data_IF_227867244654
#
_entry.id   IF_227867244654
#
_cell.length_a   1.000
_cell.length_b   1.000
_cell.length_c   1.000
_cell.angle_alpha   90.00
_cell.angle_beta   90.00
_cell.angle_gamma   90.00
#
_symmetry.space_group_name_H-M   'P 1'
#
loop_
_entity.id
_entity.type
_entity.pdbx_description
1 polymer ?
#
# COMPACT_ATOMS: atom_id res chain seq x y z
N UNK A 1 -36.61 -11.66 -37.36
CA UNK A 1 -35.69 -12.85 -36.88
C UNK A 1 -34.63 -11.52 -35.82
N UNK A 2 -35.19 -11.72 -34.75
CA UNK A 2 -34.84 -11.06 -33.33
C UNK A 2 -33.51 -11.39 -33.04
N UNK A 3 -31.96 -11.05 -33.33
CA UNK A 3 -30.70 -11.15 -32.98
C UNK A 3 -30.43 -10.91 -31.47
N UNK A 4 -29.87 -11.85 -30.33
CA UNK A 4 -30.22 -12.10 -29.11
C UNK A 4 -28.80 -11.61 -28.97
N UNK A 5 -28.37 -10.73 -29.32
CA UNK A 5 -26.73 -10.58 -28.97
C UNK A 5 -26.69 -10.81 -27.20
N UNK A 6 -26.37 -12.17 -27.13
CA UNK A 6 -26.03 -12.60 -25.25
C UNK A 6 -24.64 -12.01 -25.36
N UNK A 7 -24.45 -10.80 -24.88
CA UNK A 7 -22.65 -10.67 -23.83
C UNK A 7 -22.59 -11.71 -22.72
N UNK A 8 -22.03 -13.01 -23.24
CA UNK A 8 -21.07 -13.68 -22.57
C UNK A 8 -19.98 -12.76 -21.55
N UNK A 9 -20.45 -12.12 -20.61
CA UNK A 9 -19.72 -11.50 -19.39
C UNK A 9 -19.11 -12.72 -19.35
N UNK A 10 -17.58 -12.93 -19.27
CA UNK A 10 -16.78 -13.77 -18.87
C UNK A 10 -16.52 -14.26 -17.28
N UNK A 11 -17.09 -14.40 -16.91
CA UNK A 11 -17.81 -14.82 -15.31
C UNK A 11 -16.34 -15.45 -14.57
N UNK A 12 -15.40 -15.50 -14.83
CA UNK A 12 -14.15 -16.58 -14.87
C UNK A 12 -12.68 -15.07 -14.39
N UNK A 13 -13.05 -13.76 -14.93
CA UNK A 13 -12.38 -13.35 -14.72
C UNK A 13 -11.93 -12.22 -13.34
N UNK A 14 -11.09 -12.97 -12.87
CA UNK A 14 -10.80 -12.17 -11.05
C UNK A 14 -10.64 -10.94 -11.29
N UNK A 15 -10.84 -10.32 -10.62
CA UNK A 15 -10.68 -8.48 -10.84
C UNK A 15 -10.59 -8.19 -9.47
N UNK A 16 -9.68 -7.41 -9.45
CA UNK A 16 -9.46 -6.10 -7.54
C UNK A 16 -9.28 -5.20 -8.06
N UNK A 17 -9.36 -4.36 -6.55
CA UNK A 17 -9.33 -2.93 -6.48
C UNK A 17 -7.87 -2.40 -6.02
N UNK A 18 -7.46 -1.42 -6.31
CA UNK A 18 -6.49 -1.01 -5.70
C UNK A 18 -6.33 0.28 -4.79
N UNK A 19 -5.50 0.36 -4.16
CA UNK A 19 -5.97 1.62 -2.63
C UNK A 19 -4.90 2.41 -2.62
N UNK A 20 -4.82 3.41 -2.90
CA UNK A 20 -3.84 4.34 -2.95
C UNK A 20 -3.97 5.58 -2.26
N UNK A 21 -3.57 5.52 -0.40
CA UNK A 21 -3.27 6.64 -0.08
C UNK A 21 -2.60 7.74 0.31
N UNK A 22 -2.88 8.65 -0.23
CA UNK A 22 -1.62 9.69 -0.14
C UNK A 22 -2.20 11.39 0.43
N UNK A 23 -0.85 12.12 0.78
CA UNK A 23 -0.80 13.05 1.14
C UNK A 23 0.58 13.99 0.95
N UNK A 24 0.08 15.24 0.52
CA UNK A 24 1.01 16.15 0.25
C UNK A 24 2.31 15.85 0.67
N UNK A 25 2.45 15.99 1.87
CA UNK A 25 3.28 15.98 2.69
C UNK A 25 3.66 15.21 4.02
N UNK A 26 4.59 14.44 4.22
CA UNK A 26 4.50 13.73 5.34
C UNK A 26 4.55 14.31 6.74
N UNK A 27 3.59 14.47 7.47
CA UNK A 27 3.17 14.99 8.77
C UNK A 27 4.17 13.84 9.69
N UNK A 28 5.11 13.97 10.06
CA UNK A 28 6.11 13.32 10.93
C UNK A 28 5.19 14.05 12.72
N UNK A 29 4.08 13.23 13.52
CA UNK A 29 4.19 13.60 14.61
C UNK A 29 5.29 13.37 15.43
N UNK A 30 6.44 14.45 15.33
CA UNK A 30 7.66 14.55 16.19
C UNK A 30 7.82 16.19 16.83
N UNK A 31 7.97 16.53 18.04
CA UNK A 31 8.89 17.59 18.50
C UNK A 31 9.97 18.11 18.05
N UNK A 32 10.53 17.34 17.35
CA UNK A 32 11.71 17.77 16.34
C UNK A 32 11.77 17.61 14.74
N UNK A 33 10.67 17.67 14.66
CA UNK A 33 10.24 17.83 13.00
C UNK A 33 9.60 19.27 12.34
N UNK A 34 9.49 20.22 13.52
CA UNK A 34 9.29 21.46 13.57
C UNK A 34 10.08 22.10 12.98
N UNK A 35 11.37 21.74 12.66
CA UNK A 35 12.49 22.55 11.59
C UNK A 35 12.69 21.97 10.16
N UNK A 36 11.58 21.16 9.74
CA UNK A 36 11.47 20.75 8.34
C UNK A 36 10.23 22.39 7.77
N UNK A 37 10.61 23.05 7.23
CA UNK A 37 10.01 23.82 6.46
C UNK A 37 9.24 23.33 5.64
N UNK A 38 8.14 22.85 5.80
CA UNK A 38 7.26 22.12 4.18
C UNK A 38 6.98 22.78 2.53
N UNK A 39 7.97 23.98 2.78
CA UNK A 39 7.62 24.95 1.64
C UNK A 39 8.14 24.74 0.42
N UNK A 40 8.62 23.27 0.06
CA UNK A 40 9.44 23.69 -0.89
C UNK A 40 8.40 22.90 -1.71
N UNK A 41 7.79 22.84 -2.62
CA UNK A 41 6.98 21.63 -3.72
C UNK A 41 8.49 20.89 -4.39
N UNK A 42 9.51 21.01 -3.97
CA UNK A 42 10.37 19.89 -5.20
C UNK A 42 10.36 18.76 -3.71
N UNK A 43 9.96 18.88 -2.76
CA UNK A 43 9.61 17.16 -1.34
C UNK A 43 7.97 17.14 -1.20
N UNK A 44 7.46 17.46 -2.81
CA UNK A 44 5.87 16.94 -2.85
C UNK A 44 5.67 15.62 -2.82
N UNK A 45 5.01 14.63 -1.78
CA UNK A 45 4.75 13.41 -2.55
C UNK A 45 3.78 13.51 -3.72
N UNK A 46 3.34 14.00 -4.23
CA UNK A 46 2.33 14.69 -5.45
C UNK A 46 3.29 14.36 -6.47
N UNK A 47 3.93 15.13 -6.27
CA UNK A 47 5.28 15.01 -7.42
C UNK A 47 5.84 14.20 -7.84
N UNK A 48 6.16 13.45 -6.56
CA UNK A 48 6.55 12.07 -6.56
C UNK A 48 5.93 10.43 -7.39
N UNK A 49 4.54 10.70 -6.91
CA UNK A 49 3.56 10.07 -7.17
C UNK A 49 3.44 10.11 -9.07
N UNK A 50 2.99 11.59 -9.22
CA UNK A 50 2.88 11.83 -10.50
C UNK A 50 3.80 11.16 -11.63
N UNK A 51 5.04 12.16 -11.32
CA UNK A 51 6.28 11.76 -12.16
C UNK A 51 6.79 10.28 -12.42
N UNK A 52 6.29 9.86 -11.23
CA UNK A 52 7.25 8.39 -11.23
C UNK A 52 6.07 6.97 -10.76
N UNK A 53 5.44 7.34 -9.56
CA UNK A 53 4.81 5.70 -9.46
C UNK A 53 3.81 5.81 -10.42
N UNK A 54 2.91 6.70 -10.75
CA UNK A 54 1.91 6.72 -11.16
C UNK A 54 1.94 6.27 -12.70
N UNK A 55 3.16 7.17 -13.84
CA UNK A 55 3.77 6.87 -14.48
C UNK A 55 4.02 5.26 -14.81
N UNK A 56 4.94 4.94 -13.74
CA UNK A 56 5.11 3.73 -13.63
C UNK A 56 3.69 2.31 -13.54
N UNK A 57 3.32 2.92 -12.99
CA UNK A 57 1.56 2.31 -12.79
C UNK A 57 0.98 2.18 -14.03
N UNK A 58 0.92 3.34 -14.82
CA UNK A 58 0.01 3.26 -16.12
C UNK A 58 0.61 2.52 -17.46
N UNK A 59 1.92 2.16 -17.43
CA UNK A 59 2.97 1.46 -18.30
C UNK A 59 2.81 0.34 -17.78
N UNK A 60 2.60 -0.62 -16.51
CA UNK A 60 2.93 -1.30 -16.51
C UNK A 60 1.92 -2.29 -15.46
N UNK A 61 0.48 -1.91 -14.84
CA UNK A 61 -0.71 -2.51 -14.14
C UNK A 61 -1.13 -2.86 -15.40
N UNK A 62 -1.79 -3.99 -15.59
CA UNK A 62 -3.44 -4.40 -16.65
C UNK A 62 -4.73 -4.09 -15.71
N UNK A 63 -5.06 -2.56 -16.24
CA UNK A 63 -6.04 -1.93 -15.86
C UNK A 63 -7.19 -2.86 -16.57
N UNK A 64 -7.34 -3.62 -17.26
CA UNK A 64 -8.58 -5.09 -17.67
C UNK A 64 -8.82 -5.64 -16.67
N UNK A 65 -7.99 -5.69 -15.54
CA UNK A 65 -7.93 -6.46 -14.14
C UNK A 65 -8.36 -6.18 -12.77
N UNK A 66 -8.46 -4.78 -13.24
CA UNK A 66 -8.48 -3.89 -12.32
C UNK A 66 -9.53 -3.02 -12.06
N UNK A 67 -10.81 -3.32 -10.99
CA UNK A 67 -12.45 -3.03 -10.86
C UNK A 67 -12.11 -1.13 -10.62
N UNK A 68 -11.69 -0.89 -9.80
CA UNK A 68 -11.29 0.42 -9.14
C UNK A 68 -10.27 0.80 -8.56
N UNK A 69 -9.87 1.61 -8.90
CA UNK A 69 -8.68 2.57 -7.89
C UNK A 69 -9.03 3.38 -7.18
N UNK A 70 -8.67 3.19 -5.78
CA UNK A 70 -9.00 4.10 -4.33
C UNK A 70 -8.30 4.80 -4.44
N UNK A 71 -8.11 6.36 -4.64
CA UNK A 71 -7.19 7.21 -4.35
C UNK A 71 -7.41 8.08 -3.23
N UNK A 72 -7.20 7.62 -1.81
CA UNK A 72 -7.83 8.83 -0.91
C UNK A 72 -6.65 9.92 0.14
N UNK A 73 -7.11 10.88 -0.26
CA UNK A 73 -6.53 12.34 0.15
C UNK A 73 -7.20 12.91 1.27
N UNK A 74 -6.58 13.77 1.90
CA UNK A 74 -6.77 14.63 3.00
C UNK A 74 -7.62 15.55 2.18
N UNK A 75 -9.20 16.25 2.71
CA UNK A 75 -9.86 17.11 2.52
C UNK A 75 -9.69 18.80 1.64
N UNK A 76 -8.71 18.66 2.17
CA UNK A 76 -7.84 20.37 2.12
C UNK A 76 -7.03 19.89 0.67
N UNK A 77 -6.81 18.96 0.43
CA UNK A 77 -5.43 18.65 -0.91
C UNK A 77 -6.32 17.77 -2.15
N UNK A 78 -7.91 17.76 -1.74
CA UNK A 78 -8.57 16.74 -3.12
C UNK A 78 -8.26 17.64 -3.85
N UNK A 79 -8.62 19.03 -4.16
CA UNK A 79 -8.89 19.85 -5.67
C UNK A 79 -7.21 20.15 -6.16
N UNK A 80 -6.68 20.29 -5.26
CA UNK A 80 -5.34 20.50 -6.06
C UNK A 80 -4.79 19.45 -6.42
N UNK A 81 -5.12 18.05 -5.67
CA UNK A 81 -4.58 16.86 -6.24
C UNK A 81 -5.60 16.57 -7.55
N UNK A 82 -6.79 16.32 -7.90
CA UNK A 82 -7.16 16.25 -9.17
C UNK A 82 -6.99 17.20 -10.22
N UNK A 83 -6.69 18.67 -9.83
CA UNK A 83 -5.81 19.86 -10.90
C UNK A 83 -4.52 19.14 -11.32
N UNK A 84 -3.81 18.55 -11.04
CA UNK A 84 -2.92 18.15 -11.46
C UNK A 84 -2.75 16.66 -11.80
N UNK A 85 -3.58 15.68 -10.91
CA UNK A 85 -3.85 14.74 -11.80
C UNK A 85 -3.90 14.34 -12.96
N UNK A 86 -5.12 15.18 -13.58
CA UNK A 86 -5.81 15.44 -14.57
C UNK A 86 -4.99 15.75 -16.03
N UNK A 87 -3.85 16.18 -15.18
CA UNK A 87 -2.93 16.28 -17.37
C UNK A 87 -2.35 15.20 -17.11
N UNK A 88 -1.92 14.35 -16.49
CA UNK A 88 -1.11 12.89 -16.33
C UNK A 88 -1.90 11.83 -16.99
N UNK A 89 -1.87 11.26 -17.76
CA UNK A 89 -2.25 9.79 -18.85
C UNK A 89 -3.33 9.10 -17.43
N UNK A 90 -4.39 8.60 -18.07
CA UNK A 90 -5.92 8.44 -17.05
C UNK A 90 -6.19 7.09 -18.21
N UNK A 91 -5.99 5.77 -17.09
CA UNK A 91 -6.10 4.31 -17.69
C UNK A 91 -8.08 4.61 -17.71
N UNK A 92 -8.46 3.27 -18.80
CA UNK A 92 -10.04 3.36 -18.75
C UNK A 92 -10.64 2.52 -17.73
N UNK A 93 -9.45 2.34 -16.36
CA UNK A 93 -10.22 2.09 -15.65
C UNK A 93 -11.05 2.73 -14.53
N UNK A 94 -11.81 2.28 -14.12
CA UNK A 94 -12.72 3.72 -13.16
C UNK A 94 -11.76 3.83 -12.14
N UNK A 95 -11.75 5.37 -11.56
CA UNK A 95 -10.78 5.99 -10.55
C UNK A 95 -11.77 6.87 -9.68
N UNK A 96 -11.36 6.26 -8.20
CA UNK A 96 -12.34 7.16 -7.54
C UNK A 96 -11.11 7.94 -6.40
N UNK A 97 -11.44 9.45 -6.28
CA UNK A 97 -10.54 10.19 -5.68
C UNK A 97 -11.74 10.48 -4.43
N UNK A 98 -11.16 9.85 -2.89
CA UNK A 98 -11.79 10.06 -1.88
C UNK A 98 -11.40 10.80 -1.01
N UNK A 99 -12.33 11.65 -0.13
CA UNK A 99 -11.63 12.25 1.43
C UNK A 99 -11.51 11.32 2.53
N UNK A 100 -10.64 11.51 2.87
CA UNK A 100 -10.11 10.65 3.91
C UNK A 100 -10.84 11.04 5.29
N UNK A 101 -11.60 11.76 5.38
CA UNK A 101 -12.48 11.86 5.93
C UNK A 101 -14.39 11.04 6.01
N UNK A 102 -14.61 10.76 4.96
CA UNK A 102 -15.17 9.62 4.55
C UNK A 102 -14.87 8.33 4.69
N UNK A 103 -13.98 8.00 5.31
CA UNK A 103 -13.53 6.66 5.60
C UNK A 103 -13.41 6.90 6.97
N UNK A 104 -12.45 7.34 7.42
CA UNK A 104 -12.23 7.58 9.05
C UNK A 104 -13.22 8.09 9.83
N UNK A 105 -14.16 8.90 9.16
CA UNK A 105 -15.17 9.69 9.90
C UNK A 105 -14.71 10.74 11.49
N UNK A 106 -13.43 11.02 11.47
CA UNK A 106 -12.26 11.88 12.28
C UNK A 106 -11.82 12.86 11.09
N UNK A 107 -12.04 14.17 12.33
CA UNK A 107 -10.62 15.31 11.44
C UNK A 107 -9.67 14.92 11.51
N UNK A 108 -8.71 15.21 9.72
CA UNK A 108 -7.34 14.69 9.60
C UNK A 108 -6.45 14.88 10.50
N UNK A 109 -6.54 16.73 10.66
CA UNK A 109 -5.57 17.41 11.32
C UNK A 109 -4.98 16.57 12.44
N UNK A 110 -5.81 15.98 13.47
CA UNK A 110 -5.20 15.83 14.51
C UNK A 110 -4.33 14.11 14.75
N UNK A 111 -4.21 13.70 13.32
CA UNK A 111 -3.81 12.35 13.33
C UNK A 111 -2.32 12.47 12.38
N UNK A 112 -1.32 11.93 12.40
CA UNK A 112 -0.39 11.40 11.61
C UNK A 112 -0.62 10.80 10.40
N UNK A 113 -0.04 11.10 9.15
CA UNK A 113 -0.07 10.56 7.98
C UNK A 113 -0.02 9.10 7.73
N UNK A 114 0.92 8.36 8.51
CA UNK A 114 1.58 7.28 8.79
C UNK A 114 0.18 6.21 9.39
N UNK A 115 -0.39 6.54 10.35
CA UNK A 115 -1.40 5.99 11.45
C UNK A 115 -2.54 5.97 10.22
N UNK A 116 -2.71 7.57 9.74
CA UNK A 116 -4.52 7.25 8.95
C UNK A 116 -4.00 6.22 7.49
N UNK A 117 -2.68 6.33 6.91
CA UNK A 117 -2.98 5.21 6.17
C UNK A 117 -2.83 3.69 6.29
N UNK A 118 -2.63 3.37 7.45
CA UNK A 118 -2.88 1.96 7.89
C UNK A 118 -4.02 2.38 8.08
N UNK A 119 -4.76 2.87 8.85
CA UNK A 119 -6.41 2.90 9.49
C UNK A 119 -6.80 2.82 7.71
N UNK A 120 -6.96 3.71 6.86
CA UNK A 120 -7.54 3.74 5.30
C UNK A 120 -7.73 2.28 4.94
N UNK A 121 -5.98 2.06 4.49
CA UNK A 121 -6.08 0.36 3.86
C UNK A 121 -7.06 -0.84 4.55
N UNK A 122 -7.10 -0.68 5.37
CA UNK A 122 -8.14 -1.43 6.17
C UNK A 122 -9.78 -1.08 6.17
N UNK A 123 -9.92 0.18 6.42
CA UNK A 123 -11.59 0.72 6.38
C UNK A 123 -12.24 0.65 5.07
N UNK A 124 -11.19 1.05 3.77
CA UNK A 124 -11.48 1.21 2.08
C UNK A 124 -12.41 -0.22 2.06
N UNK A 125 -11.85 -1.27 2.88
CA UNK A 125 -12.90 -2.79 2.42
C UNK A 125 -14.06 -2.68 2.74
N UNK A 126 -14.75 -1.81 3.36
CA UNK A 126 -16.56 -1.16 3.13
C UNK A 126 -16.68 -0.61 1.80
N UNK A 127 -15.78 -0.29 1.03
CA UNK A 127 -16.03 0.49 -0.19
C UNK A 127 -16.05 -0.44 -1.49
N UNK A 128 -14.86 -1.30 -0.97
CA UNK A 128 -14.33 -2.21 -1.99
C UNK A 128 -15.31 -3.27 -2.65
N UNK A 129 -15.90 -3.71 -3.40
CA UNK A 129 -16.65 -4.65 -3.90
C UNK A 129 -16.44 -5.87 -4.51
N UNK A 130 -14.70 -5.96 -5.11
CA UNK A 130 -13.80 -7.01 -5.59
C UNK A 130 -13.55 -8.00 -4.64
N UNK A 131 -13.53 -8.93 -4.46
CA UNK A 131 -12.96 -9.95 -3.59
C UNK A 131 -11.71 -9.64 -2.99
N UNK A 132 -10.78 -9.28 -3.25
CA UNK A 132 -9.74 -8.70 -3.06
C UNK A 132 -9.20 -7.39 -3.13
N UNK A 133 -8.35 -7.12 -2.86
CA UNK A 133 -7.46 -5.25 -3.31
C UNK A 133 -6.32 -5.00 -2.58
N UNK A 134 -5.65 -4.83 -3.54
CA UNK A 134 -4.02 -4.50 -3.64
C UNK A 134 -4.34 -3.16 -2.58
N UNK A 135 -3.21 -2.97 -1.58
CA UNK A 135 -2.65 -1.91 -1.16
C UNK A 135 -1.60 -1.13 -1.78
N UNK A 136 -1.11 -0.07 -1.91
CA UNK A 136 0.31 0.34 -2.26
C UNK A 136 0.03 1.87 -1.45
N UNK A 137 1.61 2.16 -1.18
CA UNK A 137 2.17 3.69 -0.69
C UNK A 137 2.20 4.16 -1.83
N UNK A 138 2.34 5.72 -1.49
CA UNK A 138 2.49 6.02 -2.51
C UNK A 138 3.54 6.66 -3.29
N UNK A 139 4.71 6.03 -2.42
CA UNK A 139 6.36 5.52 -3.07
C UNK A 139 6.10 4.39 -3.51
N UNK A 140 5.41 3.74 -4.00
CA UNK A 140 5.70 2.30 -4.80
C UNK A 140 5.42 2.55 -6.45
N UNK A 141 6.65 2.32 -7.62
CA UNK A 141 6.00 2.05 -8.47
C UNK A 141 5.82 0.40 -9.17
N UNK A 142 4.91 0.20 -10.15
CA UNK A 142 4.86 -0.90 -10.52
C UNK A 142 6.01 -1.14 -11.85
N UNK A 143 7.09 -1.91 -11.67
CA UNK A 143 8.74 -1.68 -12.28
C UNK A 143 8.12 -2.37 -13.69
N UNK A 144 7.84 -4.12 -13.42
CA UNK A 144 7.53 -4.67 -14.66
C UNK A 144 6.06 -5.06 -14.83
N UNK A 145 5.65 -5.37 -16.19
CA UNK A 145 4.15 -5.97 -16.47
C UNK A 145 4.04 -7.05 -15.30
N UNK A 146 2.52 -6.36 -14.93
CA UNK A 146 2.18 -7.19 -13.35
C UNK A 146 0.87 -7.35 -13.91
N UNK A 147 0.02 -8.64 -13.90
CA UNK A 147 -1.06 -9.34 -14.01
C UNK A 147 -1.53 -9.97 -12.37
N UNK A 148 -2.65 -9.84 -12.04
CA UNK A 148 -3.46 -10.60 -11.34
C UNK A 148 -3.24 -11.88 -11.17
N UNK A 149 -2.82 -12.75 -11.59
CA UNK A 149 -2.19 -14.22 -11.31
C UNK A 149 -0.99 -14.42 -10.40
N UNK A 150 -0.07 -12.93 -10.29
CA UNK A 150 1.01 -13.13 -9.36
C UNK A 150 0.62 -13.16 -8.20
N UNK A 151 -0.75 -12.82 -7.81
CA UNK A 151 -0.75 -12.71 -6.51
C UNK A 151 -1.45 -14.13 -6.02
N UNK A 152 -1.75 -14.74 -6.65
CA UNK A 152 -2.32 -16.27 -6.39
C UNK A 152 -1.13 -16.94 -6.95
N UNK A 153 -1.14 -18.58 -5.82
CA UNK A 153 -0.64 -19.70 -5.92
C UNK A 153 -1.55 -20.75 -6.98
N UNK A 154 -0.91 -21.50 -6.95
CA UNK A 154 -1.79 -22.80 -7.97
C UNK A 154 -2.95 -23.16 -7.41
N UNK A 155 -3.39 -22.58 -5.98
CA UNK A 155 -4.25 -23.67 -5.52
C UNK A 155 -5.34 -22.22 -4.88
N UNK A 156 -5.23 -21.47 -5.96
CA UNK A 156 -5.78 -20.32 -5.89
C UNK A 156 -6.15 -19.36 -4.27
N UNK A 157 -5.13 -19.77 -3.42
CA UNK A 157 -4.97 -19.18 -2.25
C UNK A 157 -4.08 -17.79 -2.68
N UNK A 158 -4.33 -17.06 -2.11
CA UNK A 158 -3.46 -15.06 -1.91
C UNK A 158 -2.23 -15.55 -1.75
N UNK A 159 -1.34 -15.13 -2.32
CA UNK A 159 0.26 -14.84 -1.88
C UNK A 159 0.07 -13.92 -0.93
N UNK A 160 1.19 -14.20 0.48
CA UNK A 160 1.62 -13.41 1.39
C UNK A 160 3.19 -12.89 0.66
N UNK A 161 3.55 -11.75 0.64
CA UNK A 161 4.55 -11.68 0.84
C UNK A 161 5.29 -11.02 1.83
N UNK A 162 6.24 -11.92 2.01
CA UNK A 162 6.76 -11.97 2.92
C UNK A 162 8.28 -11.80 3.07
N UNK A 163 9.14 -10.34 3.38
CA UNK A 163 10.18 -9.96 3.04
C UNK A 163 11.05 -9.99 4.38
N UNK A 164 10.39 -9.64 5.97
CA UNK A 164 11.10 -9.21 7.27
C UNK A 164 10.56 -10.16 8.11
N UNK A 165 11.73 -10.36 9.31
CA UNK A 165 11.32 -11.25 10.01
C UNK A 165 11.25 -10.75 11.34
N UNK A 166 10.20 -11.66 12.15
CA UNK A 166 9.72 -10.68 13.13
C UNK A 166 10.67 -10.21 14.24
N UNK A 167 11.71 -10.81 14.31
CA UNK A 167 12.80 -10.10 14.76
C UNK A 167 13.24 -8.76 15.19
N UNK A 168 13.33 -8.68 13.31
CA UNK A 168 12.80 -6.62 13.43
C UNK A 168 12.20 -5.48 13.68
N UNK A 169 10.65 -6.39 14.38
CA UNK A 169 9.81 -5.75 13.92
C UNK A 169 8.81 -6.09 15.08
N UNK A 170 9.62 -6.28 16.33
CA UNK A 170 8.73 -7.46 17.73
C UNK A 170 7.60 -6.43 17.99
N UNK A 171 7.78 -5.01 18.11
CA UNK A 171 6.99 -3.94 18.51
C UNK A 171 5.76 -4.04 17.83
N UNK A 172 5.59 -4.15 16.56
CA UNK A 172 4.56 -3.94 15.59
C UNK A 172 3.55 -5.56 15.88
N UNK A 173 4.16 -6.81 16.32
CA UNK A 173 3.43 -7.95 17.09
C UNK A 173 3.05 -7.58 18.27
N UNK A 174 3.66 -7.27 19.09
CA UNK A 174 3.19 -6.63 20.63
C UNK A 174 2.19 -5.68 20.91
N UNK A 175 1.92 -4.64 19.70
CA UNK A 175 1.12 -3.48 19.61
C UNK A 175 -0.21 -4.53 18.65
N UNK A 176 -0.11 -4.83 17.75
CA UNK A 176 -1.11 -5.53 17.43
C UNK A 176 -2.04 -6.71 18.17
N UNK A 177 -1.18 -7.62 19.33
CA UNK A 177 -1.17 -8.92 19.82
C UNK A 177 -2.43 -7.88 20.59
N UNK A 178 -1.80 -6.44 21.51
CA UNK A 178 -2.51 -5.41 22.28
C UNK A 178 -3.82 -5.38 21.94
N UNK A 179 -4.11 -4.97 20.30
CA UNK A 179 -5.52 -3.88 19.99
C UNK A 179 -6.45 -5.03 19.84
N UNK A 180 -5.81 -6.50 19.33
CA UNK A 180 -6.69 -7.81 19.34
C UNK A 180 -6.93 -8.26 21.15
N UNK A 181 -6.79 -7.40 21.99
CA UNK A 181 -6.58 -8.39 23.19
C UNK A 181 -6.27 -9.46 23.00
N UNK A 182 -4.91 -9.78 22.76
CA UNK A 182 -4.06 -10.79 22.72
C UNK A 182 -2.84 -11.05 24.01
N UNK A 183 -2.61 -11.79 24.04
CA UNK A 183 -1.11 -11.95 25.10
C UNK A 183 -0.24 -12.01 23.85
N UNK A 184 0.62 -11.72 23.83
CA UNK A 184 2.12 -11.82 22.98
C UNK A 184 2.66 -13.27 23.12
N UNK A 185 2.92 -14.32 22.89
CA UNK A 185 3.51 -15.25 22.46
C UNK A 185 3.80 -15.40 21.26
N UNK A 186 5.55 -15.53 20.91
CA UNK A 186 6.31 -15.47 20.11
C UNK A 186 5.89 -17.17 19.36
N UNK A 187 5.69 -17.98 20.59
CA UNK A 187 5.98 -19.94 19.63
C UNK A 187 4.45 -19.94 19.11
N UNK A 188 3.50 -19.52 19.37
CA UNK A 188 2.10 -19.40 18.80
C UNK A 188 2.34 -18.79 17.58
N UNK A 189 2.81 -17.69 17.39
CA UNK A 189 3.62 -16.88 16.23
C UNK A 189 4.11 -17.34 15.41
N UNK A 190 4.81 -18.07 15.71
CA UNK A 190 5.66 -18.73 14.75
C UNK A 190 5.46 -19.97 14.07
N UNK A 191 4.44 -20.68 14.56
CA UNK A 191 3.56 -21.45 14.38
C UNK A 191 2.72 -21.10 13.14
N UNK A 192 2.07 -19.67 13.27
CA UNK A 192 1.26 -19.64 11.95
C UNK A 192 1.73 -19.13 11.20
N UNK A 193 3.11 -18.60 10.87
CA UNK A 193 3.70 -18.07 9.91
C UNK A 193 5.30 -19.08 9.80
N UNK A 194 5.79 -19.33 8.51
CA UNK A 194 6.67 -20.34 8.71
C UNK A 194 7.98 -19.93 9.28
N UNK A 195 8.73 -19.88 10.29
CA UNK A 195 9.62 -19.69 10.99
C UNK A 195 9.58 -18.18 11.51
N UNK A 196 8.50 -17.42 11.86
CA UNK A 196 8.33 -16.15 11.86
C UNK A 196 8.39 -15.13 11.24
N UNK A 197 8.01 -15.50 9.53
CA UNK A 197 7.84 -14.48 8.70
C UNK A 197 6.31 -13.44 8.70
N UNK A 198 5.96 -12.68 8.04
CA UNK A 198 5.13 -11.93 8.32
C UNK A 198 4.57 -10.97 7.08
N UNK A 199 3.90 -10.78 6.81
CA UNK A 199 3.18 -9.70 5.65
C UNK A 199 4.15 -8.66 5.95
N UNK A 200 5.01 -7.86 5.49
CA UNK A 200 5.84 -6.80 5.81
C UNK A 200 5.24 -5.25 5.74
N UNK A 201 5.55 -4.85 4.38
CA UNK A 201 5.25 -3.56 3.58
C UNK A 201 4.13 -3.58 2.57
N UNK A 202 3.88 -2.71 2.02
CA UNK A 202 3.31 -2.50 0.88
C UNK A 202 4.37 -3.07 -0.17
N UNK A 203 4.12 -3.71 -1.18
CA UNK A 203 2.47 -4.15 -1.71
C UNK A 203 1.94 -5.29 -1.06
N UNK A 204 0.47 -5.14 -0.67
CA UNK A 204 -0.02 -6.58 -0.30
C UNK A 204 -1.67 -6.52 -0.90
N UNK A 205 -1.66 -7.98 -0.88
CA UNK A 205 -3.11 -8.20 -1.55
C UNK A 205 -4.35 -8.77 -0.47
N UNK A 206 -5.47 -7.90 -0.01
CA UNK A 206 -5.71 -7.98 1.42
C UNK A 206 -7.52 -8.78 0.56
N UNK A 207 -7.79 -9.58 1.58
CA UNK A 207 -9.20 -10.47 1.10
C UNK A 207 -10.33 -9.70 1.90
N UNK A 208 -11.22 -8.73 1.19
CA UNK A 208 -11.67 -7.92 1.39
C UNK A 208 -12.48 -7.91 2.44
N UNK A 209 -13.62 -9.44 2.38
CA UNK A 209 -14.60 -9.99 3.33
C UNK A 209 -13.70 -9.60 4.94
N UNK A 210 -12.36 -10.44 5.27
CA UNK A 210 -11.64 -10.48 6.22
C UNK A 210 -11.19 -9.21 6.90
N UNK A 211 -11.15 -8.32 5.97
CA UNK A 211 -10.53 -6.70 6.40
C UNK A 211 -12.07 -5.91 7.30
N UNK A 212 -12.84 -6.45 6.20
CA UNK A 212 -14.43 -5.82 7.20
C UNK A 212 -14.62 -6.35 7.97
N UNK A 213 -14.33 -7.55 8.31
CA UNK A 213 -14.56 -8.48 9.48
C UNK A 213 -13.32 -8.47 10.80
N UNK A 214 -12.30 -7.70 10.34
CA UNK A 214 -11.10 -7.14 11.45
C UNK A 214 -11.79 -6.00 12.01
N UNK A 215 -12.13 -5.26 10.75
CA UNK A 215 -12.98 -3.75 11.54
C UNK A 215 -13.86 -3.97 12.44
N UNK A 216 -15.14 -4.55 11.83
CA UNK A 216 -16.03 -5.09 12.77
C UNK A 216 -15.96 -5.35 13.89
N UNK A 217 -14.46 -6.37 14.21
CA UNK A 217 -13.85 -6.74 15.57
C UNK A 217 -13.81 -5.71 16.64
N UNK A 218 -12.85 -5.25 15.43
CA UNK A 218 -12.43 -3.92 16.57
C UNK A 218 -13.11 -3.16 16.92
N UNK A 219 -14.16 -2.39 16.08
CA UNK A 219 -15.42 -1.54 16.26
C UNK A 219 -16.14 -2.16 17.67
N UNK A 220 -16.34 -3.36 17.75
CA UNK A 220 -16.82 -4.33 18.86
C UNK A 220 -15.97 -4.05 20.37
N UNK A 221 -14.50 -4.18 19.89
CA UNK A 221 -13.75 -4.17 21.03
C UNK A 221 -13.58 -2.70 21.52
N UNK A 222 -13.30 -1.92 21.10
CA UNK A 222 -13.00 -0.91 21.39
C UNK A 222 -14.40 0.35 21.31
N UNK A 223 -15.27 -0.15 21.29
CA UNK A 223 -16.38 0.70 21.16
C UNK A 223 -16.69 1.24 19.81
N UNK A 224 -18.29 1.55 19.49
CA UNK A 224 -18.80 1.79 18.36
C UNK A 224 -18.32 2.94 17.34
N UNK A 225 -17.99 3.81 18.33
CA UNK A 225 -17.68 5.64 18.09
C UNK A 225 -16.13 5.86 18.38
N UNK A 226 -15.56 5.24 19.40
CA UNK A 226 -14.60 5.41 19.89
C UNK A 226 -13.05 4.70 19.43
N UNK A 227 -13.61 3.32 18.71
CA UNK A 227 -12.45 2.63 18.18
C UNK A 227 -11.05 2.94 17.03
N UNK A 228 -11.63 3.88 16.34
CA UNK A 228 -10.65 4.67 15.35
C UNK A 228 -9.75 5.50 16.56
N UNK A 229 -10.23 6.15 17.28
CA UNK A 229 -9.49 7.42 18.19
C UNK A 229 -8.71 6.54 19.05
N UNK A 230 -9.00 5.27 20.00
CA UNK A 230 -8.34 4.32 20.36
C UNK A 230 -7.18 3.77 18.88
N UNK A 231 -7.24 3.56 18.34
CA UNK A 231 -5.99 2.51 17.52
C UNK A 231 -5.13 3.73 17.24
N UNK A 232 -5.46 5.06 16.86
CA UNK A 232 -4.84 6.13 16.60
C UNK A 232 -3.85 6.28 18.03
N UNK A 233 -4.26 6.01 19.13
CA UNK A 233 -3.76 7.19 20.13
C UNK A 233 -2.93 5.53 20.87
N UNK A 234 -3.53 4.61 20.86
CA UNK A 234 -2.89 3.19 21.24
C UNK A 234 -1.74 2.89 20.28
N UNK A 235 -1.46 3.47 18.90
CA UNK A 235 -0.11 3.31 18.04
C UNK A 235 0.94 4.34 18.55
N UNK A 236 0.41 5.42 19.18
CA UNK A 236 1.36 5.68 19.67
C UNK A 236 2.50 5.15 20.65
N UNK A 237 1.75 4.24 21.95
CA UNK A 237 2.33 3.53 22.50
C UNK A 237 2.73 2.09 22.58
N UNK A 238 1.89 1.50 21.65
CA UNK A 238 2.12 -0.41 20.98
C UNK A 238 2.49 -0.34 19.39
N UNK A 239 2.53 0.81 18.83
CA UNK A 239 3.47 0.54 17.34
C UNK A 239 2.63 -0.81 16.48
N UNK A 240 1.48 -0.86 16.65
CA UNK A 240 0.83 -1.39 15.72
C UNK A 240 0.78 -1.31 14.18
N UNK A 241 0.71 -2.63 13.30
CA UNK A 241 0.87 -2.19 11.86
C UNK A 241 -0.69 -2.83 10.90
N UNK A 242 -0.94 -2.32 9.99
CA UNK A 242 -2.32 -2.87 9.82
C UNK A 242 -2.21 -4.59 8.90
N UNK A 243 -0.56 -4.72 8.24
CA UNK A 243 -0.78 -6.53 8.11
C UNK A 243 -0.30 -7.25 8.71
N UNK A 244 0.38 -6.73 9.76
CA UNK A 244 0.65 -7.53 11.54
C UNK A 244 -0.51 -7.78 12.49
N UNK A 245 -1.65 -6.62 12.42
CA UNK A 245 -2.94 -6.84 13.14
C UNK A 245 -3.67 -7.36 11.93
N UNK A 246 -4.02 -7.31 10.65
CA UNK A 246 -4.83 -8.02 9.99
C UNK A 246 -4.15 -9.83 10.05
N UNK A 247 -2.97 -10.16 10.18
CA UNK A 247 -2.03 -11.43 9.84
C UNK A 247 -2.94 -12.23 11.05
N UNK A 248 -2.29 -11.47 12.45
CA UNK A 248 -3.05 -11.68 13.91
C UNK A 248 -4.41 -12.27 13.72
N UNK A 249 -5.00 -11.55 13.57
CA UNK A 249 -6.98 -11.35 13.82
C UNK A 249 -7.16 -12.93 12.85
N UNK A 250 -6.81 -13.00 11.49
CA UNK A 250 -6.75 -13.88 10.44
C UNK A 250 -6.23 -15.70 11.58
N UNK A 251 -5.40 -15.08 11.95
CA UNK A 251 -4.45 -16.95 12.33
C UNK A 251 -4.56 -16.84 14.05
N UNK A 252 -4.72 -16.29 14.24
CA UNK A 252 -5.13 -16.27 15.92
C UNK A 252 -6.63 -16.23 16.48
N UNK A 253 -7.34 -15.48 15.67
CA UNK A 253 -9.05 -15.24 16.27
C UNK A 253 -9.94 -16.14 14.93
N UNK A 254 -9.40 -15.93 14.37
CA UNK A 254 -10.45 -16.50 13.24
C UNK A 254 -10.05 -18.11 12.96
N UNK A 255 -8.59 -18.42 13.02
CA UNK A 255 -8.04 -19.66 12.66
C UNK A 255 -7.92 -20.02 11.11
N UNK A 256 -7.76 -19.15 10.41
CA UNK A 256 -8.44 -19.55 8.84
C UNK A 256 -7.46 -18.78 8.19
N UNK A 257 -6.40 -18.52 8.64
CA UNK A 257 -4.94 -17.97 7.57
C UNK A 257 -4.40 -18.91 6.55
N UNK A 258 -4.34 -19.77 6.81
CA UNK A 258 -3.79 -21.23 5.58
C UNK A 258 -4.96 -21.30 4.50
N UNK A 259 -6.25 -21.26 5.06
CA UNK A 259 -6.85 -21.21 4.30
C UNK A 259 -7.25 -20.03 2.86
N UNK A 260 -6.56 -18.90 3.66
CA UNK A 260 -6.84 -17.95 2.46
C UNK A 260 -5.74 -17.75 1.86
N UNK A 261 -4.41 -17.54 2.59
CA UNK A 261 -3.41 -17.49 2.31
C UNK A 261 -1.92 -18.58 2.63
N UNK A 262 -1.13 -18.60 1.04
CA UNK A 262 0.25 -18.69 1.18
C UNK A 262 1.18 -18.42 1.53
N UNK A 263 2.61 -18.82 1.98
CA UNK A 263 3.68 -17.63 1.63
C UNK A 263 4.38 -17.46 0.03
N UNK A 264 4.30 -16.54 -0.38
CA UNK A 264 4.56 -16.11 -1.77
C UNK A 264 5.98 -15.39 -1.91
N UNK A 265 7.10 -15.19 -2.38
CA UNK A 265 7.90 -14.03 -2.70
C UNK A 265 7.57 -13.60 -4.03
N UNK A 266 6.81 -12.37 -3.39
CA UNK A 266 7.01 -11.54 -4.78
C UNK A 266 8.42 -10.29 -4.74
N UNK A 267 8.98 -10.76 -5.60
CA UNK A 267 10.40 -9.38 -5.90
C UNK A 267 10.16 -8.06 -5.92
N UNK A 268 10.56 -7.51 -5.08
CA UNK A 268 10.69 -5.63 -4.92
C UNK A 268 11.76 -5.38 -4.58
N UNK A 269 12.13 -4.34 -5.59
CA UNK A 269 13.33 -3.41 -5.71
C UNK A 269 13.44 -2.72 -4.67
N UNK A 270 14.29 -2.75 -3.76
CA UNK A 270 14.48 -1.87 -2.63
C UNK A 270 15.70 -1.37 -2.89
N UNK A 271 16.35 -1.02 -4.01
CA UNK A 271 18.06 -0.59 -4.17
C UNK A 271 17.83 0.83 -3.59
N UNK A 272 17.00 1.42 -4.10
CA UNK A 272 16.85 3.22 -3.52
C UNK A 272 17.04 3.19 -1.79
N UNK A 273 16.94 2.29 -1.07
CA UNK A 273 16.89 2.34 0.78
C UNK A 273 18.46 2.48 1.11
N UNK A 274 18.87 1.87 0.44
CA UNK A 274 20.72 2.23 1.26
C UNK A 274 21.55 3.14 0.27
N UNK A 275 20.90 4.02 -0.25
CA UNK A 275 21.52 4.70 -1.45
C UNK A 275 22.84 5.99 -0.56
N UNK A 276 23.56 5.91 -1.19
CA UNK A 276 24.59 7.04 -0.85
C UNK A 276 23.84 8.28 -1.69
N UNK A 277 25.21 9.67 -1.03
CA UNK A 277 24.71 10.72 -1.17
C UNK A 277 25.17 11.78 -2.65
N UNK A 278 25.43 10.80 -3.66
CA UNK A 278 25.89 11.33 -4.89
C UNK A 278 24.72 12.12 -6.28
N UNK A 279 24.60 12.47 -6.81
CA UNK A 279 23.59 12.54 -7.79
C UNK A 279 23.93 11.72 -9.40
N UNK A 280 25.07 11.74 -9.37
CA UNK A 280 25.40 10.94 -10.65
C UNK A 280 25.53 9.70 -10.50
N UNK A 281 25.96 9.03 -9.48
CA UNK A 281 25.60 7.78 -8.81
C UNK A 281 24.37 7.56 -8.80
N UNK A 282 23.48 8.44 -7.95
CA UNK A 282 21.72 7.79 -8.21
C UNK A 282 21.45 7.66 -9.17
N UNK A 283 21.94 8.44 -10.21
CA UNK A 283 21.21 8.53 -11.44
C UNK A 283 21.66 7.85 -12.37
N UNK A 284 23.30 7.00 -12.32
CA UNK A 284 23.08 5.57 -13.19
C UNK A 284 22.85 4.18 -12.07
N UNK A 285 22.75 4.33 -11.06
CA UNK A 285 22.17 3.24 -10.20
C UNK A 285 20.67 2.95 -10.91
N UNK A 286 19.73 3.91 -10.44
CA UNK A 286 18.35 3.54 -11.36
C UNK A 286 18.43 3.44 -12.37
N UNK A 287 19.58 3.80 -13.23
CA UNK A 287 19.48 3.75 -14.62
C UNK A 287 20.05 2.11 -14.64
N UNK A 288 21.04 1.29 -14.26
CA UNK A 288 21.42 0.03 -14.05
C UNK A 288 20.80 -0.58 -13.62
N UNK A 289 20.31 -0.56 -12.30
CA UNK A 289 20.17 -1.65 -11.27
C UNK A 289 18.63 -1.80 -11.32
N UNK A 290 18.15 -0.61 -11.28
CA UNK A 290 16.17 -0.69 -11.16
C UNK A 290 15.58 -0.27 -12.28
N UNK A 291 16.08 -0.05 -13.61
CA UNK A 291 15.39 0.39 -15.16
C UNK A 291 15.62 -1.06 -15.68
N UNK A 292 16.71 -1.43 -15.41
CA UNK A 292 17.82 -3.32 -16.23
C UNK A 292 16.63 -4.33 -15.44
N UNK A 293 16.36 -4.00 -14.02
CA UNK A 293 15.48 -5.47 -13.23
C UNK A 293 14.09 -6.14 -13.60
N UNK A 294 14.81 -6.60 -14.64
CA UNK A 294 13.63 -7.78 -15.27
C UNK A 294 12.73 -8.72 -14.22
N UNK A 295 13.31 -8.78 -13.18
CA UNK A 295 12.69 -9.67 -11.80
C UNK A 295 11.85 -9.50 -10.99
N UNK A 296 11.95 -7.73 -10.27
CA UNK A 296 10.83 -7.44 -9.09
C UNK A 296 9.88 -6.77 -10.21
N UNK A 297 8.34 -6.72 -9.92
CA UNK A 297 7.52 -6.35 -10.27
C UNK A 297 7.22 -5.24 -9.54
N UNK A 298 7.54 -4.55 -8.24
CA UNK A 298 7.68 -3.31 -7.68
C UNK A 298 8.77 -2.65 -7.29
N UNK A 299 8.81 -1.13 -7.43
CA UNK A 299 10.12 -0.77 -6.52
C UNK A 299 9.40 0.08 -5.74
N UNK A 300 10.55 0.26 -4.54
CA UNK A 300 9.96 1.81 -3.50
C UNK A 300 11.03 2.82 -3.61
N UNK A 301 10.36 3.55 -3.80
CA UNK A 301 11.13 4.95 -3.77
C UNK A 301 10.81 5.87 -2.80
N UNK A 302 11.78 6.02 -1.87
CA UNK A 302 11.27 6.20 -0.39
C UNK A 302 11.58 8.11 0.01
N UNK A 303 10.72 8.73 0.28
CA UNK A 303 10.36 9.87 0.67
C UNK A 303 11.70 10.75 1.11
N UNK A 304 12.52 9.96 1.98
CA UNK A 304 13.55 10.39 2.92
C UNK A 304 14.48 10.83 1.46
N UNK A 305 14.44 9.78 0.60
CA UNK A 305 15.65 9.79 -0.63
C UNK A 305 14.94 11.04 -1.89
N UNK A 306 13.48 10.95 -1.66
CA UNK A 306 13.28 11.34 -2.77
C UNK A 306 13.68 13.04 -2.51
N UNK A 307 13.29 13.05 -1.71
CA UNK A 307 13.32 15.27 -1.15
C UNK A 307 14.67 15.80 -1.17
N UNK A 308 15.72 15.13 -0.85
CA UNK A 308 16.97 15.29 -1.37
C UNK A 308 17.97 15.54 -2.77
N UNK A 309 16.69 14.59 -3.68
CA UNK A 309 17.83 13.80 -4.78
C UNK A 309 16.79 13.90 -5.73
N UNK A 310 15.74 14.45 -5.72
CA UNK A 310 14.60 14.98 -6.51
C UNK A 310 15.04 14.67 -8.00
N UNK A 311 15.74 15.69 -8.58
CA UNK A 311 16.73 15.95 -9.79
C UNK A 311 17.53 14.36 -10.31
N UNK A 312 18.09 13.86 -9.32
CA UNK A 312 18.60 12.41 -9.91
C UNK A 312 17.71 11.23 -10.23
N UNK A 313 16.81 11.58 -9.26
CA UNK A 313 15.63 10.56 -9.23
C UNK A 313 15.16 10.39 -10.74
N UNK A 314 14.44 11.66 -10.95
CA UNK A 314 13.65 11.45 -12.35
C UNK A 314 14.73 11.72 -13.21
N UNK A 315 16.01 12.12 -13.27
CA UNK A 315 16.57 11.87 -14.53
C UNK A 315 16.87 10.06 -14.85
N UNK A 316 16.57 10.05 -13.43
CA UNK A 316 17.19 8.25 -13.71
C UNK A 316 15.82 7.50 -14.42
N UNK A 317 14.80 7.86 -13.70
CA UNK A 317 13.53 6.79 -14.18
C UNK A 317 13.22 7.41 -15.68
N UNK A 318 13.64 8.64 -15.88
CA UNK A 318 12.82 9.18 -17.70
C UNK A 318 13.69 7.59 -18.49
N UNK A 319 14.79 7.05 -17.75
CA UNK A 319 15.69 5.68 -18.80
C UNK A 319 14.73 5.00 -18.32
N UNK A 320 14.26 4.81 -17.14
CA UNK A 320 12.98 3.48 -17.52
C UNK A 320 11.88 3.55 -18.36
N UNK A 321 11.37 4.53 -18.82
CA UNK A 321 10.27 5.25 -19.55
C UNK A 321 10.33 5.02 -20.77
N UNK A 322 12.09 5.11 -21.46
CA UNK A 322 12.77 5.09 -22.57
C UNK A 322 12.90 3.73 -23.45
N UNK A 323 13.25 2.83 -22.34
CA UNK A 323 14.06 1.42 -22.64
C UNK A 323 12.30 0.84 -23.67
N UNK A 324 11.19 1.36 -23.66
CA UNK A 324 10.33 0.29 -23.68
C UNK A 324 9.39 1.14 -24.99
N UNK A 325 9.96 2.08 -25.52
CA UNK A 325 9.30 2.78 -26.64
C UNK A 325 10.26 2.37 -27.99
N UNK A 326 11.39 1.39 -27.48
CA UNK A 326 12.31 0.74 -28.47
C UNK A 326 11.95 -0.81 -28.73
#
# INVERSE_FOLDING_TARGET
MKIVVVFIVDINKMTYSIVIPIAKYMRLYTNEYKKIKPDKEEHSNFRRFFEISWKLHCKNLNFKEIDTIFIVLPTHQIDEFKEEFYKFPQPKTKIEIIDEYDILGIPSEKVGNTRKQMLIKLLISFRVKTKTYLTLDDDIGTLNKFKEEFFYNDDDTIGFFMNSHRSGHEKWWVGSSYMLGLAYQPAKLDKLTDKGLLMDVTPELLHTKSARNLCNFLKRKWGPTTWINELILKNVEYRWTEYTLYCLYLGLIKKNITKLYKRKTLPINNALWDFSNDSKVMTNHIKNKVCKDNKSYFVTIPSNIYANKLSAIHKGFKHCYNIINN
#
